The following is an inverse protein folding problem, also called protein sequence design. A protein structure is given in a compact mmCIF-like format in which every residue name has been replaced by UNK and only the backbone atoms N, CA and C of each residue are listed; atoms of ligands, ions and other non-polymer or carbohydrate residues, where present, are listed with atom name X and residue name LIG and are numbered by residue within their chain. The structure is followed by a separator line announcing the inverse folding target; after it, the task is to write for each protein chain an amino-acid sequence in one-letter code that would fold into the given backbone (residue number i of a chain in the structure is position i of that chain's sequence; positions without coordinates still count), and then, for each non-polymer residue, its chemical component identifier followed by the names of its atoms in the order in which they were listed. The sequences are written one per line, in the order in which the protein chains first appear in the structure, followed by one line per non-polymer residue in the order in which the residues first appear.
data_IF_886598223837
#
_entry.id   IF_886598223837
#
_cell.length_a   1.000
_cell.length_b   1.000
_cell.length_c   1.000
_cell.angle_alpha   90.00
_cell.angle_beta   90.00
_cell.angle_gamma   90.00
#
_symmetry.space_group_name_H-M   'P 1'
#
loop_
_entity.id
_entity.type
_entity.pdbx_description
1 polymer ?
#
# COMPACT_ATOMS: atom_id res chain seq x y z
N UNK A 1 -43.07 -96.59 36.03
CA UNK A 1 -42.64 -95.61 35.99
C UNK A 1 -42.49 -96.00 34.49
N UNK A 2 -43.33 -95.39 33.84
CA UNK A 2 -43.23 -96.11 31.99
C UNK A 2 -41.94 -95.01 31.60
N UNK A 3 -41.04 -96.35 30.79
CA UNK A 3 -40.36 -95.41 30.19
C UNK A 3 -40.48 -93.91 29.01
N UNK A 4 -42.01 -94.06 28.49
CA UNK A 4 -42.24 -93.08 27.86
C UNK A 4 -42.43 -91.53 28.76
N UNK A 5 -42.46 -91.49 29.93
CA UNK A 5 -42.45 -90.31 30.66
C UNK A 5 -41.30 -90.25 31.02
N UNK A 6 -40.07 -91.09 31.30
CA UNK A 6 -39.03 -90.46 31.30
C UNK A 6 -38.27 -89.62 30.16
N UNK A 7 -38.74 -90.39 28.81
CA UNK A 7 -38.22 -90.11 27.74
C UNK A 7 -38.67 -88.34 27.11
N UNK A 8 -40.12 -88.71 27.59
CA UNK A 8 -40.89 -86.91 27.75
C UNK A 8 -39.90 -85.73 28.47
N UNK A 9 -39.60 -86.32 29.88
CA UNK A 9 -39.27 -85.27 30.77
C UNK A 9 -38.03 -85.09 30.42
N UNK A 10 -36.64 -86.02 29.96
CA UNK A 10 -35.61 -85.73 29.32
C UNK A 10 -35.83 -84.62 28.16
N UNK A 11 -36.99 -84.87 27.21
CA UNK A 11 -36.67 -84.24 26.19
C UNK A 11 -37.61 -82.45 26.21
N UNK A 12 -38.09 -82.61 27.17
CA UNK A 12 -38.78 -81.39 28.22
C UNK A 12 -37.56 -80.29 28.55
N UNK A 13 -36.70 -81.08 29.47
CA UNK A 13 -35.55 -80.87 30.10
C UNK A 13 -34.65 -80.51 28.29
N UNK A 14 -34.37 -80.94 27.83
CA UNK A 14 -33.46 -80.80 26.72
C UNK A 14 -34.04 -79.10 25.84
N UNK A 15 -35.09 -79.60 25.59
CA UNK A 15 -35.84 -78.05 24.73
C UNK A 15 -35.25 -76.97 26.26
N UNK A 16 -35.95 -76.91 27.00
CA UNK A 16 -35.81 -76.13 27.66
C UNK A 16 -33.82 -75.56 28.24
N UNK A 17 -33.22 -76.33 27.96
CA UNK A 17 -31.42 -75.97 28.28
C UNK A 17 -30.87 -74.83 26.69
N UNK A 18 -31.73 -75.69 25.52
CA UNK A 18 -31.03 -75.36 24.21
C UNK A 18 -31.98 -74.32 23.42
N UNK A 19 -33.24 -74.24 24.24
CA UNK A 19 -33.69 -72.97 23.48
C UNK A 19 -33.46 -71.85 23.19
N UNK A 20 -32.58 -71.69 22.10
CA UNK A 20 -32.00 -70.31 21.58
C UNK A 20 -32.78 -69.21 22.03
N UNK A 21 -34.05 -69.39 21.65
CA UNK A 21 -35.13 -68.13 21.32
C UNK A 21 -34.99 -67.60 23.00
N UNK A 22 -35.11 -67.73 23.86
CA UNK A 22 -35.46 -67.30 25.41
C UNK A 22 -33.84 -66.11 25.41
N UNK A 23 -33.12 -67.18 25.45
CA UNK A 23 -31.30 -66.39 25.19
C UNK A 23 -31.28 -64.99 24.14
N UNK A 24 -31.76 -65.34 23.02
CA UNK A 24 -32.07 -64.18 21.77
C UNK A 24 -32.37 -63.44 22.76
N UNK A 25 -33.96 -63.70 22.69
CA UNK A 25 -34.54 -62.76 22.91
C UNK A 25 -34.20 -61.95 24.53
N UNK A 26 -33.99 -62.25 25.78
CA UNK A 26 -32.45 -61.45 26.37
C UNK A 26 -31.50 -60.34 26.09
N UNK A 27 -31.33 -61.14 25.07
CA UNK A 27 -29.80 -59.99 24.51
C UNK A 27 -30.10 -59.42 23.74
N UNK A 28 -31.48 -59.53 22.45
CA UNK A 28 -32.10 -58.58 21.84
C UNK A 28 -32.80 -57.17 22.69
N UNK A 29 -33.22 -58.14 24.04
CA UNK A 29 -34.01 -56.77 25.00
C UNK A 29 -32.79 -55.71 25.71
N UNK A 30 -32.25 -56.63 25.81
CA UNK A 30 -30.91 -56.15 26.45
C UNK A 30 -30.21 -55.19 25.82
N UNK A 31 -29.71 -55.06 24.17
CA UNK A 31 -29.44 -54.04 23.14
C UNK A 31 -30.25 -53.04 22.86
N UNK A 32 -31.43 -53.42 22.83
CA UNK A 32 -32.75 -52.73 22.86
C UNK A 32 -32.59 -51.23 23.78
N UNK A 33 -32.60 -51.60 24.95
CA UNK A 33 -32.73 -51.04 26.49
C UNK A 33 -31.60 -50.42 26.36
N UNK A 34 -30.20 -51.10 26.48
CA UNK A 34 -28.89 -49.70 26.41
C UNK A 34 -29.16 -48.84 25.58
N UNK A 35 -29.15 -49.84 24.29
CA UNK A 35 -29.29 -48.66 22.78
C UNK A 35 -29.78 -47.50 22.87
N UNK A 36 -31.57 -47.64 23.56
CA UNK A 36 -32.68 -46.47 23.28
C UNK A 36 -32.04 -45.70 24.89
N UNK A 37 -32.04 -46.15 25.72
CA UNK A 37 -31.28 -45.53 27.16
C UNK A 37 -30.22 -44.67 26.81
N UNK A 38 -29.15 -45.02 26.31
CA UNK A 38 -27.80 -44.20 26.17
C UNK A 38 -27.82 -43.36 25.08
N UNK A 39 -28.89 -43.45 24.03
CA UNK A 39 -28.95 -42.67 22.46
C UNK A 39 -29.94 -41.37 23.10
N UNK A 40 -31.00 -41.55 24.01
CA UNK A 40 -32.03 -40.36 24.50
C UNK A 40 -31.46 -39.79 25.44
N UNK A 41 -30.80 -40.69 25.91
CA UNK A 41 -29.95 -39.12 27.08
C UNK A 41 -28.60 -38.30 26.55
N UNK A 42 -28.27 -39.12 25.68
CA UNK A 42 -26.89 -38.21 24.88
C UNK A 42 -27.78 -36.71 23.86
N UNK A 43 -29.08 -37.49 23.40
CA UNK A 43 -29.40 -36.91 22.29
C UNK A 43 -30.03 -35.73 22.82
N UNK A 44 -30.82 -36.07 23.82
CA UNK A 44 -31.41 -34.85 24.94
C UNK A 44 -29.96 -33.88 25.26
N UNK A 45 -29.72 -34.65 26.17
CA UNK A 45 -27.88 -33.65 26.35
C UNK A 45 -27.78 -32.40 25.33
N UNK A 46 -27.58 -33.15 24.66
CA UNK A 46 -26.83 -32.31 23.06
C UNK A 46 -27.72 -31.32 22.74
N UNK A 47 -29.09 -31.57 22.65
CA UNK A 47 -30.46 -31.01 22.28
C UNK A 47 -30.43 -29.66 23.35
N UNK A 48 -30.40 -29.88 24.35
CA UNK A 48 -29.81 -28.79 25.62
C UNK A 48 -28.67 -28.11 25.14
N UNK A 49 -27.62 -28.79 25.05
CA UNK A 49 -26.35 -27.94 25.06
C UNK A 49 -26.74 -27.12 23.86
N UNK A 50 -27.28 -27.56 22.39
CA UNK A 50 -28.00 -27.06 21.72
C UNK A 50 -28.72 -25.49 21.74
N UNK A 51 -29.98 -25.50 22.50
CA UNK A 51 -30.84 -24.87 22.61
C UNK A 51 -30.20 -23.55 23.87
N UNK A 52 -29.53 -23.82 24.29
CA UNK A 52 -28.60 -22.95 25.44
C UNK A 52 -27.34 -22.07 24.62
N UNK A 53 -27.10 -22.58 23.44
CA UNK A 53 -26.19 -21.69 23.02
C UNK A 53 -26.47 -20.81 21.80
N UNK A 54 -28.16 -21.42 21.43
CA UNK A 54 -29.24 -20.48 20.47
C UNK A 54 -29.21 -19.70 21.20
N UNK A 55 -29.94 -19.74 22.56
CA UNK A 55 -30.64 -18.63 23.44
C UNK A 55 -29.35 -17.79 24.10
N UNK A 56 -27.97 -17.96 24.48
CA UNK A 56 -27.28 -16.93 24.50
C UNK A 56 -26.85 -16.42 22.98
N UNK A 57 -26.69 -16.98 21.93
CA UNK A 57 -26.29 -15.65 21.11
C UNK A 57 -27.30 -15.29 20.80
N UNK A 58 -28.64 -15.58 21.28
CA UNK A 58 -29.54 -14.61 21.00
C UNK A 58 -29.98 -13.40 21.85
N UNK A 59 -29.45 -14.27 22.53
CA UNK A 59 -29.94 -13.17 24.07
C UNK A 59 -28.37 -11.80 24.48
N UNK A 60 -27.37 -12.20 23.82
CA UNK A 60 -25.85 -11.42 24.41
C UNK A 60 -25.46 -10.98 23.03
N UNK A 61 -24.98 -12.08 22.01
CA UNK A 61 -23.99 -12.02 21.01
C UNK A 61 -24.58 -11.27 19.78
N UNK A 62 -25.47 -11.08 19.47
CA UNK A 62 -26.03 -10.45 18.27
C UNK A 62 -26.40 -8.98 18.71
N UNK A 63 -26.62 -8.82 20.29
CA UNK A 63 -26.73 -7.17 20.57
C UNK A 63 -25.35 -6.95 20.98
N UNK A 64 -24.56 -7.40 21.20
CA UNK A 64 -23.06 -7.12 21.49
C UNK A 64 -22.63 -6.86 19.75
N UNK A 65 -22.58 -7.82 19.09
CA UNK A 65 -22.19 -7.48 17.80
C UNK A 65 -22.53 -6.30 17.00
N UNK A 66 -24.16 -5.74 16.90
CA UNK A 66 -24.60 -4.85 17.03
C UNK A 66 -23.90 -3.41 17.20
N UNK A 67 -24.52 -3.57 18.92
CA UNK A 67 -23.32 -2.64 19.42
C UNK A 67 -21.77 -2.19 19.08
N UNK A 68 -21.04 -3.27 18.10
CA UNK A 68 -19.87 -3.43 18.04
C UNK A 68 -19.60 -2.28 16.75
N UNK A 69 -20.58 -2.86 15.78
CA UNK A 69 -20.84 -2.37 14.98
C UNK A 69 -21.18 -0.90 14.60
N UNK A 70 -21.81 -0.69 15.38
CA UNK A 70 -22.49 0.50 15.09
C UNK A 70 -22.08 1.61 15.90
N UNK A 71 -20.78 1.70 16.79
CA UNK A 71 -19.77 2.36 17.48
C UNK A 71 -18.62 2.14 16.00
N UNK A 72 -17.80 0.94 15.58
CA UNK A 72 -16.85 1.09 14.83
C UNK A 72 -17.24 1.73 13.25
N UNK A 73 -18.74 1.15 13.11
CA UNK A 73 -18.50 1.91 11.30
C UNK A 73 -18.52 3.31 11.85
N UNK A 74 -19.77 3.78 12.48
CA UNK A 74 -19.70 5.67 12.33
C UNK A 74 -18.49 6.07 12.89
N UNK A 75 -17.40 5.41 13.20
CA UNK A 75 -15.85 6.10 13.73
C UNK A 75 -14.91 5.91 12.06
N UNK A 76 -15.08 4.95 11.44
CA UNK A 76 -15.21 4.49 9.91
C UNK A 76 -15.55 5.79 9.27
N UNK A 77 -17.00 5.80 9.15
CA UNK A 77 -17.31 6.86 8.65
C UNK A 77 -17.01 8.80 8.58
N UNK A 78 -16.63 8.34 10.20
CA UNK A 78 -16.08 10.13 9.98
C UNK A 78 -14.82 9.74 9.22
N UNK A 79 -13.65 9.22 9.91
CA UNK A 79 -12.42 9.23 9.26
C UNK A 79 -12.35 9.22 8.16
N UNK A 80 -13.39 8.89 7.43
CA UNK A 80 -13.12 8.70 5.50
C UNK A 80 -14.17 10.17 5.21
N UNK A 81 -15.14 10.51 5.79
CA UNK A 81 -15.41 12.02 5.44
C UNK A 81 -14.17 12.73 5.75
N UNK A 82 -13.37 12.80 6.47
CA UNK A 82 -12.29 13.47 6.67
C UNK A 82 -11.68 13.73 5.63
N UNK A 83 -10.80 12.42 5.94
CA UNK A 83 -10.58 12.12 4.68
C UNK A 83 -10.38 12.75 3.37
N UNK A 84 -11.98 12.41 3.20
CA UNK A 84 -12.40 13.02 1.08
C UNK A 84 -12.52 14.56 1.56
N UNK A 85 -12.87 15.11 2.99
CA UNK A 85 -12.64 16.75 3.45
C UNK A 85 -11.09 16.80 3.09
N UNK A 86 -10.28 16.39 3.49
CA UNK A 86 -8.82 16.79 3.20
C UNK A 86 -8.57 16.97 1.65
N UNK A 87 -8.91 15.60 0.85
CA UNK A 87 -8.86 15.55 -0.60
C UNK A 87 -9.33 16.75 -1.28
N UNK A 88 -10.37 17.12 -1.11
CA UNK A 88 -11.45 18.15 -1.62
C UNK A 88 -10.32 19.59 -1.66
N UNK A 89 -10.19 19.79 -0.17
CA UNK A 89 -9.12 21.18 0.04
C UNK A 89 -7.95 20.75 -0.75
N UNK A 90 -7.23 20.04 -1.00
CA UNK A 90 -6.11 20.07 -1.78
C UNK A 90 -6.45 20.19 -3.41
N UNK A 91 -7.29 19.59 -4.14
CA UNK A 91 -8.27 19.57 -5.07
C UNK A 91 -8.11 21.15 -5.37
N UNK A 92 -9.11 21.75 -4.71
CA UNK A 92 -9.43 22.75 -4.63
C UNK A 92 -7.94 23.96 -4.72
N UNK A 93 -7.19 23.91 -3.83
CA UNK A 93 -5.64 24.85 -3.69
C UNK A 93 -5.39 24.19 -5.35
N UNK A 94 -4.70 22.97 -5.58
CA UNK A 94 -4.64 22.97 -6.88
C UNK A 94 -5.64 23.39 -7.83
N UNK A 95 -6.79 23.36 -7.80
CA UNK A 95 -7.70 24.66 -8.58
C UNK A 95 -7.36 26.04 -8.48
N UNK A 96 -7.11 26.70 -7.62
CA UNK A 96 -6.85 27.82 -7.15
C UNK A 96 -5.35 28.28 -7.60
N UNK A 97 -4.43 27.57 -7.27
CA UNK A 97 -2.79 27.77 -7.62
C UNK A 97 -2.56 27.17 -8.79
N UNK A 98 -2.75 27.91 -10.13
CA UNK A 98 -2.10 27.17 -11.67
C UNK A 98 -0.49 27.38 -11.33
N UNK A 99 0.28 26.90 -10.16
CA UNK A 99 1.54 26.15 -10.05
C UNK A 99 2.51 27.17 -11.08
N UNK A 100 1.75 26.65 -12.61
CA UNK A 100 2.70 27.29 -13.99
C UNK A 100 2.14 28.29 -14.11
N UNK A 101 1.46 29.03 -13.66
CA UNK A 101 1.09 30.46 -14.21
C UNK A 101 2.08 31.33 -13.57
N UNK A 102 2.12 31.55 -12.01
CA UNK A 102 3.26 32.10 -11.49
C UNK A 102 4.56 31.90 -11.51
N UNK A 103 5.31 30.50 -12.06
CA UNK A 103 6.49 30.26 -12.20
C UNK A 103 6.56 30.51 -13.30
N UNK A 104 5.96 30.63 -14.14
CA UNK A 104 5.74 30.80 -15.69
C UNK A 104 6.17 32.45 -16.13
N UNK A 105 5.59 33.02 -15.41
CA UNK A 105 5.56 34.68 -15.30
C UNK A 105 7.40 34.54 -14.82
N UNK A 106 7.44 33.95 -13.39
CA UNK A 106 9.16 33.97 -13.19
C UNK A 106 10.12 33.72 -14.02
N UNK A 107 9.89 32.45 -14.41
CA UNK A 107 10.84 32.27 -15.51
C UNK A 107 10.98 32.95 -16.90
N UNK A 108 9.81 33.68 -17.30
CA UNK A 108 10.11 34.41 -18.85
C UNK A 108 10.57 36.22 -18.21
N UNK A 109 10.05 36.49 -17.25
CA UNK A 109 11.20 37.59 -16.55
C UNK A 109 12.18 37.32 -16.73
N UNK A 110 13.05 36.34 -15.77
CA UNK A 110 14.63 35.72 -16.03
C UNK A 110 15.07 35.80 -17.43
N UNK A 111 14.58 35.88 -17.96
CA UNK A 111 14.71 35.03 -19.28
C UNK A 111 14.94 36.45 -20.41
N UNK A 112 14.04 37.02 -20.15
CA UNK A 112 14.01 38.69 -20.65
C UNK A 112 15.67 39.40 -19.91
N UNK A 113 15.20 39.33 -18.39
CA UNK A 113 16.63 39.79 -17.75
C UNK A 113 17.84 39.30 -18.37
N UNK A 114 17.72 37.84 -18.44
CA UNK A 114 19.07 37.70 -18.81
C UNK A 114 19.73 37.52 -20.34
N UNK A 115 18.74 37.72 -21.49
CA UNK A 115 18.70 38.13 -22.43
C UNK A 115 19.60 39.56 -22.36
N UNK A 116 19.03 40.68 -21.38
CA UNK A 116 19.14 42.27 -21.36
C UNK A 116 20.63 41.91 -20.88
N UNK A 117 20.91 41.13 -20.00
CA UNK A 117 22.17 41.20 -19.34
C UNK A 117 23.35 40.59 -20.34
N UNK A 118 22.94 39.94 -21.40
CA UNK A 118 23.64 39.44 -22.24
C UNK A 118 24.31 39.94 -23.37
N UNK A 119 23.27 41.16 -23.50
CA UNK A 119 24.10 41.97 -24.74
C UNK A 119 24.18 43.00 -24.27
N UNK A 120 24.00 43.89 -22.70
CA UNK A 120 24.46 44.58 -22.30
C UNK A 120 26.09 44.33 -21.85
N UNK A 121 26.23 43.11 -21.30
CA UNK A 121 28.37 42.85 -21.26
C UNK A 121 28.87 42.37 -22.98
N UNK A 122 27.91 42.39 -24.04
CA UNK A 122 28.82 42.46 -25.21
C UNK A 122 28.68 43.65 -25.58
N UNK A 123 27.91 44.44 -25.18
CA UNK A 123 28.07 45.87 -25.76
C UNK A 123 29.49 46.24 -25.14
N UNK A 124 29.50 46.20 -23.86
CA UNK A 124 30.73 46.60 -22.94
C UNK A 124 32.43 46.34 -23.28
N UNK A 125 32.00 44.68 -23.97
CA UNK A 125 33.00 44.07 -24.28
C UNK A 125 33.47 44.84 -25.94
N UNK A 126 32.68 45.05 -26.81
CA UNK A 126 33.04 45.75 -27.92
C UNK A 126 33.52 47.52 -27.53
N UNK A 127 32.70 48.10 -26.67
CA UNK A 127 33.16 49.31 -25.78
C UNK A 127 35.16 49.25 -25.51
N UNK A 128 35.05 47.98 -24.66
CA UNK A 128 36.52 48.15 -24.28
C UNK A 128 37.58 47.63 -25.27
N UNK A 129 37.07 46.68 -26.12
CA UNK A 129 37.71 46.38 -27.24
C UNK A 129 38.07 47.72 -28.31
N UNK A 130 37.31 48.42 -28.38
CA UNK A 130 37.68 49.71 -29.25
C UNK A 130 38.29 50.49 -28.57
N UNK A 131 38.22 50.53 -27.54
CA UNK A 131 39.12 51.60 -26.57
C UNK A 131 40.62 51.35 -26.56
N UNK A 132 40.66 49.81 -26.62
CA UNK A 132 42.46 49.16 -26.70
C UNK A 132 42.78 49.49 -27.67
N UNK A 133 41.64 48.98 -28.59
CA UNK A 133 42.33 49.51 -30.66
C UNK A 133 42.95 50.80 -30.70
N UNK A 134 42.20 51.88 -30.12
CA UNK A 134 42.42 53.37 -30.23
C UNK A 134 43.85 53.65 -29.22
N UNK A 135 43.91 52.80 -27.99
CA UNK A 135 45.36 53.40 -27.41
C UNK A 135 46.16 52.80 -28.00
N UNK A 136 46.25 51.53 -28.88
CA UNK A 136 47.26 50.89 -29.30
C UNK A 136 47.71 51.60 -30.56
N UNK A 137 46.93 52.16 -31.28
CA UNK A 137 47.09 53.06 -32.68
C UNK A 137 47.75 54.40 -31.86
N UNK A 138 47.37 54.78 -30.94
CA UNK A 138 47.84 56.22 -30.08
C UNK A 138 49.47 55.81 -29.97
N UNK A 139 49.51 54.57 -29.11
CA UNK A 139 51.18 54.45 -28.95
C UNK A 139 52.05 53.73 -30.16
N UNK A 140 51.11 53.66 -30.94
CA UNK A 140 52.03 53.08 -32.30
C UNK A 140 52.31 54.67 -33.11
N UNK A 141 51.88 55.20 -33.00
CA UNK A 141 51.90 56.47 -33.71
C UNK A 141 52.99 57.86 -33.18
N UNK A 142 52.97 57.63 -31.48
CA UNK A 142 53.96 58.17 -30.63
C UNK A 142 55.13 57.16 -31.23
N UNK A 143 55.00 55.90 -30.86
CA UNK A 143 56.49 55.60 -31.41
C UNK A 143 57.15 55.92 -32.58
N UNK A 144 56.32 55.63 -33.71
CA UNK A 144 56.33 56.62 -35.16
C UNK A 144 57.24 58.04 -35.10
N UNK A 145 56.35 58.85 -34.16
CA UNK A 145 56.93 60.35 -34.01
C UNK A 145 57.99 60.38 -33.51
N UNK A 146 58.46 59.41 -32.04
CA UNK A 146 59.50 59.51 -31.64
C UNK A 146 61.01 59.19 -32.46
N UNK A 147 60.46 58.10 -33.19
CA UNK A 147 61.92 57.53 -34.12
C UNK A 147 62.27 58.33 -35.40
N UNK A 148 60.81 59.34 -35.41
CA UNK A 148 61.17 60.16 -36.61
C UNK A 148 61.84 61.88 -36.02
N UNK A 149 61.50 61.65 -35.28
CA UNK A 149 62.32 63.15 -34.26
C UNK A 149 63.62 62.66 -33.67
N UNK A 150 63.74 61.32 -33.40
CA UNK A 150 65.23 60.77 -32.92
C UNK A 150 66.16 60.63 -34.32
N UNK A 151 65.73 61.24 -35.45
CA UNK A 151 66.74 60.67 -36.53
C UNK A 151 66.79 59.55 -36.56
N UNK A 152 66.74 58.18 -36.51
CA UNK A 152 67.10 57.32 -36.84
C UNK A 152 66.76 56.45 -38.38
N UNK A 153 67.24 56.84 -39.33
CA UNK A 153 67.61 56.92 -40.38
C UNK A 153 69.18 56.73 -40.86
N UNK A 154 69.78 55.86 -40.10
CA UNK A 154 71.13 55.78 -40.26
C UNK A 154 71.37 54.34 -39.36
N UNK A 155 72.48 53.33 -39.43
CA UNK A 155 72.60 52.83 -40.71
C UNK A 155 72.62 51.49 -41.19
N UNK A 156 71.99 50.89 -41.46
CA UNK A 156 72.72 49.64 -41.89
C UNK A 156 71.98 49.03 -43.99
N UNK A 157 72.45 49.59 -44.91
CA UNK A 157 73.00 49.09 -45.65
C UNK A 157 74.05 47.83 -45.77
N UNK A 158 73.66 46.41 -46.45
CA UNK A 158 74.85 45.44 -46.48
C UNK A 158 75.02 44.58 -45.67
N UNK A 159 74.73 43.22 -45.43
CA UNK A 159 75.33 41.73 -46.11
C UNK A 159 73.71 41.17 -45.76
N UNK A 160 73.73 39.97 -46.88
CA UNK A 160 74.38 39.26 -47.69
C UNK A 160 73.61 37.80 -47.84
N UNK A 161 73.26 37.25 -49.10
CA UNK A 161 73.12 36.11 -49.53
C UNK A 161 72.56 35.23 -48.62
N UNK A 162 71.34 34.55 -49.12
CA UNK A 162 71.09 33.05 -49.77
C UNK A 162 69.55 33.11 -48.80
#
# INVERSE_FOLDING_TARGET
MNSVDICKDINAIWTRLFDHRLFLHGEIQFTLREYEQKRGDVEVDHLFTLLEKIADIKGTQINRLKESVDFSLLDVNDTIKEALSICNIINDLESTYPQDSATELARNSRKVEWEKFVDDMSVHCEEVDTTYEQKQEELQQLYVDLQNKLGINTTNQNEGSS
#
